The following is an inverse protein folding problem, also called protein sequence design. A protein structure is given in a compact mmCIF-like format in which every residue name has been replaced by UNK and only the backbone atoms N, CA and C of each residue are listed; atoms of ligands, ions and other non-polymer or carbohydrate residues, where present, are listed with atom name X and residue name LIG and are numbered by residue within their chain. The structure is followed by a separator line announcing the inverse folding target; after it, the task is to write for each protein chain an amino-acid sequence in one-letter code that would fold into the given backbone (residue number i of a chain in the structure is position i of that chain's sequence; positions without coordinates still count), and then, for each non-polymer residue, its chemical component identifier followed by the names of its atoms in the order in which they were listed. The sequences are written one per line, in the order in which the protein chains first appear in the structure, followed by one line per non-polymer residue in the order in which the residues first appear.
data_IF_568359478546
#
_entry.id   IF_568359478546
#
_cell.length_a   1.000
_cell.length_b   1.000
_cell.length_c   1.000
_cell.angle_alpha   90.00
_cell.angle_beta   90.00
_cell.angle_gamma   90.00
#
_symmetry.space_group_name_H-M   'P 1'
#
loop_
_entity.id
_entity.type
_entity.pdbx_description
1 polymer ?
#
# COMPACT_ATOMS: atom_id res chain seq x y z
N UNK A 1 23.68 -22.93 -14.74
CA UNK A 1 22.70 -23.13 -13.84
C UNK A 1 21.59 -24.15 -14.90
N UNK A 2 21.09 -25.26 -14.30
CA UNK A 2 20.10 -26.08 -15.03
C UNK A 2 18.37 -25.36 -15.18
N UNK A 3 17.73 -25.49 -16.06
CA UNK A 3 17.03 -25.13 -16.18
C UNK A 3 15.64 -25.56 -15.03
N UNK A 4 15.99 -26.66 -14.42
CA UNK A 4 15.55 -27.49 -13.12
C UNK A 4 15.86 -26.80 -12.28
N UNK A 5 16.66 -26.21 -11.79
CA UNK A 5 16.90 -25.72 -10.23
C UNK A 5 16.56 -23.70 -10.70
N UNK A 6 16.03 -23.40 -11.75
CA UNK A 6 15.57 -22.21 -11.49
C UNK A 6 13.86 -22.19 -11.26
N UNK A 7 13.43 -23.24 -11.06
CA UNK A 7 11.72 -23.01 -11.29
C UNK A 7 11.85 -24.24 -9.82
N UNK A 8 13.02 -24.57 -8.88
CA UNK A 8 12.44 -25.64 -7.86
C UNK A 8 12.37 -24.48 -6.53
N UNK A 9 10.99 -24.87 -6.10
CA UNK A 9 10.16 -24.11 -5.39
C UNK A 9 10.36 -24.35 -3.78
N UNK A 10 11.11 -23.79 -3.31
CA UNK A 10 11.06 -23.52 -1.74
C UNK A 10 10.42 -23.33 -0.83
N UNK A 11 9.98 -24.01 0.78
CA UNK A 11 9.05 -23.30 1.56
C UNK A 11 9.58 -23.09 2.69
N UNK A 12 9.63 -21.53 2.60
CA UNK A 12 10.41 -20.92 4.36
C UNK A 12 9.51 -21.33 5.03
N UNK A 13 9.79 -21.65 6.37
CA UNK A 13 8.80 -21.30 7.67
C UNK A 13 9.83 -20.47 8.08
N UNK A 14 9.31 -19.32 8.59
CA UNK A 14 9.72 -18.06 9.68
C UNK A 14 9.27 -17.91 10.63
N UNK A 15 9.30 -17.99 11.95
CA UNK A 15 8.47 -17.77 12.73
C UNK A 15 6.65 -18.54 13.23
N UNK A 16 6.82 -19.31 12.35
CA UNK A 16 5.28 -20.51 11.82
C UNK A 16 4.69 -19.50 10.36
N UNK A 17 5.28 -18.74 10.05
CA UNK A 17 4.75 -17.73 8.77
C UNK A 17 5.20 -18.76 7.67
N UNK A 18 4.33 -19.64 6.95
CA UNK A 18 4.93 -20.46 5.49
C UNK A 18 5.23 -18.94 4.43
N UNK A 19 6.10 -19.05 3.91
CA UNK A 19 6.54 -18.13 2.26
C UNK A 19 6.72 -19.54 1.33
N UNK A 20 6.41 -19.50 0.32
CA UNK A 20 6.35 -20.57 -1.02
C UNK A 20 7.10 -19.38 -1.65
N UNK A 21 8.10 -19.72 -2.49
CA UNK A 21 9.14 -18.91 -3.96
C UNK A 21 9.98 -20.13 -4.61
N UNK A 22 10.64 -19.11 -5.49
CA UNK A 22 11.86 -20.30 -5.82
C UNK A 22 13.09 -20.22 -5.77
N UNK A 23 13.88 -21.24 -5.68
CA UNK A 23 15.26 -20.93 -5.53
C UNK A 23 16.20 -19.83 -6.18
N UNK A 24 15.82 -19.62 -7.64
CA UNK A 24 16.31 -18.29 -8.42
C UNK A 24 16.08 -17.18 -7.39
N UNK A 25 14.41 -16.96 -6.74
CA UNK A 25 14.59 -15.77 -5.72
C UNK A 25 15.29 -15.70 -4.92
N UNK A 26 15.69 -16.34 -4.00
CA UNK A 26 16.58 -15.99 -2.93
C UNK A 26 17.80 -16.49 -3.24
N UNK A 27 18.43 -16.91 -4.35
CA UNK A 27 19.94 -16.64 -4.97
C UNK A 27 19.53 -15.58 -6.00
N UNK A 28 18.92 -14.58 -6.05
CA UNK A 28 19.53 -13.75 -7.10
C UNK A 28 20.02 -12.68 -6.54
N UNK A 29 20.28 -12.15 -4.93
CA UNK A 29 21.56 -11.34 -4.66
C UNK A 29 22.35 -12.26 -3.25
N UNK A 30 23.62 -12.73 -4.59
CA UNK A 30 24.34 -13.80 -3.63
C UNK A 30 24.80 -13.35 -2.47
N UNK A 31 25.36 -12.28 -2.49
CA UNK A 31 26.22 -11.70 -1.02
C UNK A 31 24.92 -11.61 0.03
N UNK A 32 24.24 -12.02 0.24
CA UNK A 32 22.70 -11.82 1.32
C UNK A 32 22.50 -13.35 2.19
N UNK A 33 22.15 -13.10 3.12
CA UNK A 33 22.10 -14.63 3.67
C UNK A 33 21.50 -15.97 2.96
N UNK A 34 20.42 -15.47 2.66
CA UNK A 34 19.62 -16.57 1.73
C UNK A 34 19.84 -16.60 0.58
N UNK A 35 20.43 -15.60 -0.16
CA UNK A 35 21.74 -15.59 -1.52
C UNK A 35 22.63 -16.87 -1.15
N UNK A 36 23.45 -16.84 -0.39
CA UNK A 36 24.36 -17.31 0.24
C UNK A 36 23.99 -19.23 0.29
N UNK A 37 22.53 -19.19 1.09
CA UNK A 37 22.75 -20.56 1.84
C UNK A 37 21.98 -21.47 0.74
N UNK A 38 20.97 -20.59 -0.08
CA UNK A 38 20.24 -21.31 -1.26
C UNK A 38 21.13 -21.41 -2.31
N UNK A 39 22.32 -21.05 -2.66
CA UNK A 39 23.41 -21.46 -3.56
C UNK A 39 23.52 -22.86 -3.92
N UNK A 40 23.82 -23.68 -5.37
CA UNK A 40 24.28 -25.01 -5.73
C UNK A 40 25.42 -25.60 -4.96
N UNK A 41 26.00 -24.56 -4.63
CA UNK A 41 27.39 -24.97 -3.98
C UNK A 41 26.48 -25.48 -2.36
N UNK A 42 25.70 -25.00 -1.93
CA UNK A 42 25.76 -24.87 -0.34
C UNK A 42 24.30 -26.02 -0.11
N UNK A 43 23.99 -26.58 -1.13
CA UNK A 43 22.73 -27.43 -1.17
C UNK A 43 22.94 -28.59 -0.15
N UNK A 44 24.13 -29.31 -0.08
CA UNK A 44 24.30 -30.29 1.06
C UNK A 44 24.31 -29.60 2.19
N UNK A 45 24.54 -28.07 2.97
CA UNK A 45 24.43 -27.64 4.29
C UNK A 45 23.28 -27.55 4.47
N UNK A 46 22.22 -27.56 3.99
CA UNK A 46 21.11 -26.70 4.20
C UNK A 46 20.08 -27.81 4.21
N UNK A 47 19.33 -28.29 5.09
CA UNK A 47 18.50 -29.44 4.91
C UNK A 47 17.09 -29.10 5.76
N UNK A 48 16.33 -29.27 4.45
CA UNK A 48 14.58 -28.76 5.16
C UNK A 48 14.30 -30.00 6.21
N UNK A 49 13.50 -29.45 7.29
CA UNK A 49 12.89 -30.54 8.03
C UNK A 49 11.76 -31.63 7.21
N UNK A 50 11.71 -32.62 8.01
CA UNK A 50 10.82 -33.86 7.44
C UNK A 50 9.51 -33.51 6.58
N UNK A 51 8.86 -32.19 6.74
CA UNK A 51 8.00 -31.70 5.59
C UNK A 51 8.24 -30.90 4.61
N UNK A 52 9.75 -31.10 3.94
CA UNK A 52 10.52 -30.40 3.21
C UNK A 52 10.68 -28.73 3.36
N UNK A 53 10.48 -27.93 4.70
CA UNK A 53 10.61 -26.58 4.49
C UNK A 53 11.79 -26.44 5.35
N UNK A 54 12.30 -25.05 5.24
CA UNK A 54 13.53 -24.17 5.98
C UNK A 54 12.42 -23.62 6.84
N UNK A 55 13.10 -23.81 8.17
CA UNK A 55 12.70 -23.23 9.69
C UNK A 55 13.81 -22.12 9.85
N UNK A 56 13.20 -21.03 9.76
CA UNK A 56 14.25 -19.53 10.59
C UNK A 56 13.37 -19.42 11.37
N UNK A 57 14.39 -19.51 12.78
CA UNK A 57 13.75 -18.46 14.13
C UNK A 57 13.48 -17.07 14.28
N UNK A 58 12.85 -16.62 13.22
CA UNK A 58 12.77 -14.58 12.75
C UNK A 58 11.27 -14.25 12.71
N UNK A 59 10.80 -12.68 12.66
CA UNK A 59 9.57 -12.35 12.66
C UNK A 59 9.08 -12.63 11.51
N UNK A 60 8.22 -13.48 11.27
CA UNK A 60 7.67 -14.45 9.91
C UNK A 60 6.61 -12.64 9.11
N UNK A 61 6.35 -12.31 9.84
CA UNK A 61 4.99 -10.74 9.61
C UNK A 61 6.58 -9.76 8.17
N UNK A 62 7.34 -9.63 9.48
CA UNK A 62 8.25 -8.83 9.17
C UNK A 62 9.02 -9.27 7.45
N UNK A 63 9.09 -10.67 7.71
CA UNK A 63 9.66 -11.37 6.16
C UNK A 63 9.28 -11.31 5.39
N UNK A 64 8.07 -10.69 5.10
CA UNK A 64 7.48 -10.08 3.55
C UNK A 64 8.43 -9.62 2.88
N UNK A 65 8.81 -8.32 3.68
CA UNK A 65 9.80 -7.06 3.38
C UNK A 65 11.31 -7.65 2.57
N UNK A 66 11.58 -8.51 3.59
CA UNK A 66 12.83 -9.48 3.21
C UNK A 66 12.44 -10.03 1.38
N UNK A 67 11.80 -11.00 1.57
CA UNK A 67 11.53 -11.97 0.33
C UNK A 67 11.09 -10.56 -0.67
N UNK A 68 10.18 -9.17 -0.59
CA UNK A 68 10.59 -8.46 -1.78
C UNK A 68 11.39 -7.79 -2.21
N UNK A 69 12.50 -7.40 -1.48
CA UNK A 69 13.94 -7.02 -1.85
C UNK A 69 14.16 -8.38 -2.37
N UNK A 70 14.10 -9.76 -2.37
CA UNK A 70 15.09 -10.98 -2.98
C UNK A 70 13.78 -10.96 -4.46
N UNK A 71 12.78 -10.85 -4.72
CA UNK A 71 11.89 -10.14 -6.01
C UNK A 71 12.50 -9.11 -6.78
N UNK A 72 12.33 -7.81 -5.81
CA UNK A 72 12.59 -6.78 -6.81
C UNK A 72 14.07 -5.80 -6.81
N UNK A 73 14.83 -6.12 -5.86
CA UNK A 73 16.25 -5.58 -5.66
C UNK A 73 15.97 -4.54 -4.52
N UNK A 74 14.44 -3.97 -4.30
CA UNK A 74 14.29 -2.77 -3.70
C UNK A 74 13.87 -2.90 -2.28
N UNK A 75 14.55 -2.29 -1.45
CA UNK A 75 14.62 -2.22 0.78
C UNK A 75 13.21 -1.54 0.40
N UNK A 76 12.25 -1.95 0.83
CA UNK A 76 11.13 -1.12 1.24
C UNK A 76 10.60 -0.86 2.66
N UNK A 77 9.98 0.44 2.76
CA UNK A 77 9.69 0.73 4.10
C UNK A 77 7.86 0.64 4.16
N UNK A 78 7.73 0.32 5.65
CA UNK A 78 6.18 0.21 5.54
C UNK A 78 5.45 0.97 5.47
N UNK A 79 6.00 2.58 5.11
CA UNK A 79 4.86 3.73 4.99
C UNK A 79 5.35 4.06 3.34
N UNK A 80 5.78 3.51 2.88
CA UNK A 80 6.35 4.16 1.63
C UNK A 80 5.98 3.24 0.30
N UNK A 81 5.30 2.06 0.40
CA UNK A 81 4.50 1.17 -0.21
C UNK A 81 3.38 0.02 0.28
N UNK A 82 2.43 0.79 0.82
CA UNK A 82 1.70 -0.31 1.15
C UNK A 82 1.05 -1.16 -0.36
N UNK A 83 1.11 -2.41 -0.37
CA UNK A 83 0.76 -3.22 -1.13
C UNK A 83 -0.82 -3.46 -0.63
N UNK A 84 -1.94 -3.45 -1.90
CA UNK A 84 -3.30 -3.59 -1.98
C UNK A 84 -3.69 -5.29 -1.52
N UNK A 85 -2.81 -5.85 -1.43
CA UNK A 85 -2.80 -7.19 -1.22
C UNK A 85 -2.12 -7.70 0.19
N UNK A 86 -2.11 -6.70 0.99
CA UNK A 86 -1.53 -6.99 2.08
C UNK A 86 -2.98 -7.11 3.10
N UNK A 87 -3.58 -8.35 2.87
CA UNK A 87 -4.73 -8.67 4.22
C UNK A 87 -4.06 -8.86 5.59
N UNK A 88 -2.39 -8.92 6.04
CA UNK A 88 -2.24 -9.59 7.15
C UNK A 88 -2.12 -8.12 8.14
N UNK A 89 -2.60 -7.60 8.72
CA UNK A 89 -3.32 -6.36 9.51
C UNK A 89 -2.04 -5.88 10.46
N UNK A 90 -0.72 -6.91 10.28
CA UNK A 90 0.47 -6.34 11.35
C UNK A 90 0.96 -5.22 10.80
N UNK A 91 1.04 -4.48 11.64
CA UNK A 91 1.96 -3.05 11.47
C UNK A 91 3.38 -3.71 11.99
N UNK A 92 4.75 -3.41 11.17
CA UNK A 92 5.91 -3.87 11.08
C UNK A 92 6.73 -2.54 11.41
N UNK A 93 6.99 -2.16 12.82
CA UNK A 93 7.98 -0.84 13.22
C UNK A 93 9.81 -0.73 12.05
N UNK A 94 10.00 0.40 11.68
CA UNK A 94 11.13 0.53 11.31
C UNK A 94 12.49 -0.33 11.67
N UNK A 95 12.44 -0.23 13.14
CA UNK A 95 13.48 -0.85 13.93
C UNK A 95 12.86 -2.46 14.06
N UNK A 96 11.84 -2.84 13.75
CA UNK A 96 11.77 -4.41 13.68
C UNK A 96 12.65 -4.46 12.61
N UNK A 97 11.83 -4.41 11.12
CA UNK A 97 12.48 -4.41 10.35
C UNK A 97 13.82 -4.17 9.51
N UNK A 98 14.41 -3.25 10.03
CA UNK A 98 16.33 -2.98 10.23
C UNK A 98 16.88 -4.08 10.76
N UNK A 99 16.62 -4.46 11.93
CA UNK A 99 16.92 -6.02 12.83
C UNK A 99 16.62 -6.98 11.83
N UNK A 100 15.59 -7.21 10.65
CA UNK A 100 15.46 -8.58 9.96
C UNK A 100 16.63 -8.04 8.91
N UNK A 101 16.60 -6.46 8.09
CA UNK A 101 17.64 -6.53 6.98
C UNK A 101 19.03 -6.65 7.47
N UNK A 102 19.41 -6.39 8.30
CA UNK A 102 20.72 -7.16 9.35
C UNK A 102 20.95 -8.03 9.37
N UNK A 103 19.94 -9.28 9.76
CA UNK A 103 20.10 -10.88 10.43
C UNK A 103 20.25 -11.04 8.97
N UNK A 104 19.57 -11.04 8.03
CA UNK A 104 19.43 -11.05 6.52
C UNK A 104 20.71 -11.19 5.37
N UNK A 105 21.20 -9.98 6.33
CA UNK A 105 22.64 -9.27 4.98
C UNK A 105 22.48 -8.23 3.93
N UNK A 106 21.06 -8.08 4.06
CA UNK A 106 20.71 -7.40 3.18
C UNK A 106 21.07 -5.76 3.13
N UNK A 107 21.38 -5.76 1.76
CA UNK A 107 21.98 -4.18 2.22
C UNK A 107 20.93 -3.07 2.24
N UNK A 108 21.30 -1.74 2.93
CA UNK A 108 20.68 -1.27 3.73
C UNK A 108 21.32 0.40 3.25
N UNK A 109 20.65 1.56 2.91
CA UNK A 109 21.19 2.23 3.62
C UNK A 109 20.26 3.26 4.17
N UNK A 110 20.45 3.89 5.83
CA UNK A 110 19.69 4.58 6.53
C UNK A 110 19.65 6.06 5.98
N UNK A 111 18.89 6.61 5.52
CA UNK A 111 18.13 7.65 5.28
C UNK A 111 18.87 8.66 6.59
N UNK A 112 19.83 9.23 5.92
CA UNK A 112 20.41 10.68 6.73
C UNK A 112 20.29 11.54 6.38
N UNK A 113 19.57 12.18 5.48
CA UNK A 113 19.11 13.18 4.71
C UNK A 113 17.24 12.93 4.89
N UNK A 114 16.70 14.78 4.98
CA UNK A 114 15.46 14.81 5.20
C UNK A 114 15.10 14.68 4.18
N UNK A 115 13.87 14.10 3.47
CA UNK A 115 12.87 13.89 2.35
C UNK A 115 13.26 14.88 1.35
N UNK A 116 13.51 14.49 0.15
CA UNK A 116 14.04 15.55 -0.91
C UNK A 116 12.67 16.16 -1.37
N UNK A 117 12.41 17.68 -1.60
CA UNK A 117 11.69 17.77 -2.56
C UNK A 117 10.98 17.11 -3.84
N UNK A 118 11.62 16.10 -4.67
CA UNK A 118 11.48 15.12 -5.71
C UNK A 118 10.44 14.00 -4.42
N UNK A 119 10.39 13.54 -3.32
CA UNK A 119 10.23 12.56 -2.28
C UNK A 119 9.00 12.86 -2.67
N UNK A 120 8.52 13.97 -2.00
CA UNK A 120 7.56 14.81 -1.03
C UNK A 120 6.07 15.05 -2.55
N UNK A 121 7.22 15.12 -3.53
CA UNK A 121 6.11 15.62 -5.04
C UNK A 121 5.45 14.02 -5.29
N UNK A 122 6.64 13.16 -4.91
CA UNK A 122 6.26 11.63 -5.33
C UNK A 122 4.88 11.41 -3.98
N UNK A 123 4.99 11.82 -2.97
CA UNK A 123 3.91 11.93 -2.21
C UNK A 123 2.60 12.18 -2.31
N UNK A 124 2.85 13.77 -2.69
CA UNK A 124 1.31 14.24 -3.33
C UNK A 124 1.26 13.60 -4.30
N UNK A 125 1.71 13.40 -5.57
CA UNK A 125 1.33 12.35 -7.17
C UNK A 125 0.39 11.06 -5.97
N UNK A 126 0.89 10.38 -5.40
CA UNK A 126 0.04 9.51 -4.95
C UNK A 126 -1.19 9.75 -4.32
N UNK A 127 -1.27 10.64 -3.21
CA UNK A 127 -2.35 11.69 -3.13
C UNK A 127 -3.49 11.48 -4.03
N UNK A 128 -3.10 12.61 -5.20
CA UNK A 128 -3.35 12.88 -6.24
C UNK A 128 -4.76 11.76 -6.91
N UNK A 129 -3.40 10.96 -7.56
CA UNK A 129 -3.74 9.14 -7.68
C UNK A 129 -5.00 8.28 -6.61
N UNK A 130 -4.84 8.60 -5.58
CA UNK A 130 -5.72 8.04 -4.91
C UNK A 130 -7.18 8.75 -4.66
N UNK A 131 -6.95 10.19 -4.90
CA UNK A 131 -8.44 11.12 -5.13
C UNK A 131 -9.00 10.56 -6.27
N UNK A 132 -8.21 10.64 -7.19
CA UNK A 132 -8.90 10.15 -9.04
C UNK A 132 -9.70 8.55 -9.06
N UNK A 133 -8.76 7.74 -8.20
CA UNK A 133 -9.52 6.66 -7.83
C UNK A 133 -10.29 6.54 -7.54
N UNK A 134 -10.29 7.01 -6.19
CA UNK A 134 -11.35 6.93 -5.34
C UNK A 134 -13.12 7.69 -6.31
N UNK A 135 -12.41 8.37 -6.95
CA UNK A 135 -13.50 8.98 -8.58
C UNK A 135 -14.69 7.57 -8.81
N UNK A 136 -13.80 7.03 -8.93
CA UNK A 136 -14.35 5.51 -9.89
C UNK A 136 -15.02 4.77 -8.62
N UNK A 137 -14.69 4.61 -7.37
CA UNK A 137 -15.07 4.24 -6.68
C UNK A 137 -16.76 4.95 -5.93
N UNK A 138 -17.30 6.23 -6.30
CA UNK A 138 -18.33 6.78 -6.40
C UNK A 138 -18.98 6.27 -7.27
N UNK A 139 -18.83 6.05 -8.66
CA UNK A 139 -19.92 5.24 -9.67
C UNK A 139 -19.78 3.54 -9.47
N UNK A 140 -18.74 3.05 -9.02
CA UNK A 140 -19.30 1.33 -8.53
C UNK A 140 -19.75 1.61 -7.05
N UNK A 141 -20.16 2.71 -6.15
CA UNK A 141 -21.22 2.65 -5.35
C UNK A 141 -22.22 3.20 -5.64
N UNK A 142 -22.64 3.02 -7.15
CA UNK A 142 -23.93 3.23 -7.41
C UNK A 142 -24.29 5.14 -6.77
N UNK A 143 -23.76 5.91 -6.72
CA UNK A 143 -23.40 7.38 -6.10
C UNK A 143 -22.72 8.56 -7.50
N UNK A 144 -23.04 9.42 -6.88
CA UNK A 144 -22.54 10.98 -7.76
C UNK A 144 -21.65 11.92 -7.18
N UNK A 145 -21.57 11.56 -5.75
CA UNK A 145 -20.75 12.80 -4.70
C UNK A 145 -20.21 11.78 -3.67
N UNK A 146 -18.90 12.00 -3.05
CA UNK A 146 -18.41 11.93 -2.04
C UNK A 146 -18.18 12.89 -1.26
N UNK A 147 -17.55 13.29 0.03
CA UNK A 147 -17.19 14.28 1.20
C UNK A 147 -16.06 13.19 1.79
N UNK A 148 -14.66 13.82 1.53
CA UNK A 148 -13.89 13.16 2.24
C UNK A 148 -13.16 14.67 3.15
N UNK A 149 -13.09 14.05 4.73
CA UNK A 149 -12.85 14.94 5.59
C UNK A 149 -11.13 14.50 6.38
N UNK A 150 -10.24 15.32 6.24
CA UNK A 150 -9.29 15.19 7.00
C UNK A 150 -9.61 16.34 7.61
N UNK A 151 -8.78 16.01 9.24
CA UNK A 151 -9.08 16.60 10.55
C UNK A 151 -7.60 16.99 10.79
N UNK A 152 -7.62 18.21 12.06
CA UNK A 152 -6.19 18.80 11.72
C UNK A 152 -6.27 18.62 13.48
N UNK A 153 -5.88 17.47 13.45
CA UNK A 153 -5.75 17.22 15.67
C UNK A 153 -3.86 17.49 16.00
N UNK A 154 -3.75 18.03 16.72
CA UNK A 154 -2.94 18.13 17.98
C UNK A 154 -3.13 17.30 18.09
N UNK A 155 -1.96 16.08 18.87
CA UNK A 155 -1.66 14.85 19.15
C UNK A 155 -1.58 15.15 21.01
N UNK A 156 -2.59 16.20 21.33
CA UNK A 156 -2.57 16.44 22.92
C UNK A 156 -3.52 15.10 24.00
N UNK A 157 -4.07 14.35 23.42
CA UNK A 157 -5.01 13.29 23.97
C UNK A 157 -4.93 11.73 23.05
N UNK A 158 -3.57 10.67 23.36
CA UNK A 158 -3.54 9.82 23.06
C UNK A 158 -4.51 8.88 23.77
N UNK A 159 -5.13 8.54 24.63
CA UNK A 159 -6.36 7.85 24.93
C UNK A 159 -7.35 7.77 24.14
N UNK A 160 -8.23 8.74 23.41
CA UNK A 160 -8.93 8.99 22.68
C UNK A 160 -8.84 9.51 21.12
N UNK A 161 -7.50 8.08 20.52
CA UNK A 161 -7.43 8.85 18.77
C UNK A 161 -8.64 9.12 18.08
N UNK A 162 -8.66 10.12 18.12
CA UNK A 162 -9.58 10.83 17.11
C UNK A 162 -9.60 10.19 15.89
N UNK A 163 -10.70 9.68 14.77
CA UNK A 163 -10.41 9.49 13.52
C UNK A 163 -9.89 10.32 12.55
N UNK A 164 -8.72 10.39 12.54
CA UNK A 164 -8.10 11.08 11.38
C UNK A 164 -8.44 11.63 9.79
N UNK A 165 -9.42 10.83 9.27
CA UNK A 165 -10.35 11.18 8.70
C UNK A 165 -11.19 10.22 7.97
N UNK A 166 -12.21 11.18 7.43
CA UNK A 166 -13.59 10.19 7.13
C UNK A 166 -14.04 10.32 5.69
N UNK A 167 -14.48 9.01 5.04
CA UNK A 167 -15.00 9.01 4.00
C UNK A 167 -16.92 8.95 3.91
N UNK A 168 -17.20 9.60 3.67
CA UNK A 168 -18.99 9.69 3.78
C UNK A 168 -19.52 10.35 2.09
N UNK A 169 -20.53 9.22 1.42
CA UNK A 169 -20.66 7.88 2.39
C UNK A 169 -19.69 7.18 2.24
N UNK A 170 -19.43 5.92 3.65
CA UNK A 170 -18.49 5.12 3.87
C UNK A 170 -18.67 4.15 2.25
N UNK A 171 -17.02 4.20 1.54
CA UNK A 171 -17.16 3.07 0.75
C UNK A 171 -15.85 2.72 0.86
N UNK A 172 -15.44 1.49 0.78
CA UNK A 172 -14.76 0.92 1.20
C UNK A 172 -13.10 0.85 0.53
N UNK A 173 -13.50 0.97 -0.83
CA UNK A 173 -11.97 1.37 -1.61
C UNK A 173 -11.84 2.02 -1.38
N UNK A 174 -12.58 3.12 -1.29
CA UNK A 174 -11.88 4.74 -1.11
C UNK A 174 -11.58 5.14 0.34
N UNK A 175 -12.34 4.02 1.35
CA UNK A 175 -11.10 4.09 2.72
C UNK A 175 -9.82 3.78 2.64
N UNK A 176 -9.76 2.62 1.85
CA UNK A 176 -8.43 1.48 2.09
C UNK A 176 -7.72 2.38 1.04
N UNK A 177 -7.62 3.02 0.15
CA UNK A 177 -7.06 4.21 -0.99
C UNK A 177 -6.23 5.29 -0.31
N UNK A 178 -7.39 6.16 0.44
CA UNK A 178 -6.63 7.27 1.60
C UNK A 178 -5.92 6.75 2.68
N UNK A 179 -6.34 5.57 3.21
CA UNK A 179 -5.75 5.24 4.76
C UNK A 179 -4.48 5.73 4.68
N UNK A 180 -3.17 5.22 3.53
CA UNK A 180 -1.66 6.04 3.81
C UNK A 180 -1.34 7.39 3.65
N UNK A 181 -2.74 8.24 3.80
CA UNK A 181 -2.51 9.48 3.52
C UNK A 181 -3.00 10.33 4.76
N UNK A 182 -3.54 9.11 5.77
CA UNK A 182 -4.16 9.94 7.06
C UNK A 182 -3.53 10.66 7.82
N UNK A 183 -1.90 11.03 8.22
CA UNK A 183 -1.44 11.86 8.45
C UNK A 183 -1.08 12.92 7.81
N UNK A 184 -0.98 13.17 6.64
CA UNK A 184 -0.79 13.86 6.07
C UNK A 184 -2.23 14.62 5.35
N UNK A 185 -3.14 13.95 4.44
CA UNK A 185 -4.21 14.28 3.66
C UNK A 185 -4.36 15.88 3.96
N UNK A 186 -4.72 16.32 5.21
CA UNK A 186 -4.97 17.77 6.04
C UNK A 186 -4.09 18.96 5.19
N UNK A 187 -2.53 18.78 5.34
CA UNK A 187 -1.34 19.60 5.30
C UNK A 187 -1.80 19.41 3.24
N UNK A 188 -1.62 18.37 3.00
CA UNK A 188 -2.09 18.16 1.54
C UNK A 188 -2.98 19.02 0.92
N UNK A 189 -4.01 18.82 1.22
CA UNK A 189 -5.26 19.12 0.80
C UNK A 189 -5.19 21.06 0.83
N UNK A 190 -4.56 21.30 1.61
CA UNK A 190 -4.44 22.79 1.94
C UNK A 190 -3.61 23.44 0.96
N UNK A 191 -2.32 23.03 0.92
CA UNK A 191 -1.01 23.11 0.30
C UNK A 191 -1.26 22.94 -0.98
N UNK A 192 -1.83 22.54 -2.12
CA UNK A 192 -1.96 22.07 -3.37
C UNK A 192 -3.40 21.95 -3.74
N UNK A 193 -4.35 22.45 -3.13
CA UNK A 193 -5.57 22.79 -3.47
C UNK A 193 -5.90 22.97 -4.34
N UNK A 194 -5.15 23.67 -5.16
CA UNK A 194 -5.73 24.49 -6.80
C UNK A 194 -5.22 23.34 -7.77
N UNK A 195 -3.85 22.89 -7.38
CA UNK A 195 -3.36 21.99 -8.24
C UNK A 195 -4.22 20.68 -8.28
N UNK A 196 -4.85 19.75 -6.92
CA UNK A 196 -5.46 19.43 -6.97
C UNK A 196 -6.91 19.29 -7.89
N UNK A 197 -7.47 20.26 -7.74
CA UNK A 197 -8.52 20.88 -8.37
C UNK A 197 -8.35 20.99 -9.68
N UNK A 198 -7.78 21.42 -9.91
CA UNK A 198 -7.40 21.18 -11.77
C UNK A 198 -6.89 20.28 -11.91
N UNK A 199 -5.88 19.05 -11.55
CA UNK A 199 -5.58 17.48 -11.90
C UNK A 199 -7.06 16.93 -12.07
N UNK A 200 -7.88 16.89 -11.13
CA UNK A 200 -8.71 15.99 -11.15
C UNK A 200 -10.09 16.49 -12.24
N UNK A 201 -10.02 17.88 -12.65
CA UNK A 201 -10.87 18.09 -13.75
C UNK A 201 -10.47 17.74 -14.70
N UNK A 202 -8.79 17.98 -14.91
CA UNK A 202 -8.16 17.61 -16.66
C UNK A 202 -8.66 16.35 -16.28
N UNK A 203 -8.02 15.34 -15.78
CA UNK A 203 -8.04 13.99 -15.37
C UNK A 203 -9.46 13.37 -15.99
N UNK A 204 -10.76 13.59 -15.77
CA UNK A 204 -12.66 13.58 -15.97
C UNK A 204 -13.16 14.58 -15.86
N UNK A 205 -13.72 14.98 -17.04
CA UNK A 205 -14.15 15.91 -17.41
C UNK A 205 -15.17 16.08 -17.22
N UNK A 206 -16.27 15.37 -16.33
CA UNK A 206 -17.46 15.66 -15.50
C UNK A 206 -17.23 14.96 -14.18
N UNK A 207 -15.94 15.06 -13.82
CA UNK A 207 -15.64 15.09 -12.06
C UNK A 207 -15.43 16.75 -11.91
N UNK A 208 -15.89 17.01 -10.53
CA UNK A 208 -15.69 18.40 -9.79
C UNK A 208 -14.78 17.92 -8.86
N UNK A 209 -14.19 18.44 -8.59
CA UNK A 209 -13.50 18.86 -6.94
C UNK A 209 -13.72 20.10 -6.42
N UNK A 210 -13.96 20.11 -5.12
CA UNK A 210 -13.96 21.14 -4.55
C UNK A 210 -13.34 21.05 -3.00
N UNK A 211 -12.39 21.85 -2.60
CA UNK A 211 -11.85 21.93 -1.29
C UNK A 211 -11.41 22.94 -0.69
N UNK A 212 -12.17 22.64 0.73
CA UNK A 212 -12.69 23.70 1.62
C UNK A 212 -12.19 23.49 3.34
N UNK A 213 -11.87 24.23 3.82
CA UNK A 213 -11.22 24.29 5.29
C UNK A 213 -12.63 24.82 5.99
N UNK A 214 -12.74 24.20 6.92
CA UNK A 214 -14.21 23.97 8.32
C UNK A 214 -13.42 24.02 9.32
N UNK A 215 -13.73 25.06 10.28
CA UNK A 215 -13.11 25.32 11.76
C UNK A 215 -13.90 24.86 12.81
N UNK A 216 -14.79 23.89 12.48
CA UNK A 216 -15.47 23.20 13.94
C UNK A 216 -16.21 21.85 13.28
N UNK A 217 -15.66 20.88 13.39
CA UNK A 217 -14.30 20.63 13.78
C UNK A 217 -13.36 20.97 13.05
N UNK A 218 -11.86 21.38 12.84
CA UNK A 218 -11.04 22.01 12.16
C UNK A 218 -10.91 20.43 11.41
N UNK A 219 -11.13 20.42 10.05
CA UNK A 219 -10.80 20.04 9.00
C UNK A 219 -10.76 20.10 7.75
N UNK A 220 -10.21 19.51 6.55
CA UNK A 220 -10.18 19.88 5.65
C UNK A 220 -11.56 19.14 4.62
N UNK A 221 -12.46 19.72 3.79
CA UNK A 221 -13.34 18.69 3.13
C UNK A 221 -13.10 19.02 1.66
N UNK A 222 -12.96 17.61 0.91
CA UNK A 222 -12.61 17.71 -0.15
C UNK A 222 -14.00 16.47 -0.59
N UNK A 223 -15.10 17.57 -1.97
CA UNK A 223 -16.12 17.09 -2.15
C UNK A 223 -16.02 16.74 -3.51
N UNK A 224 -16.33 15.52 -3.77
CA UNK A 224 -15.82 14.92 -5.18
C UNK A 224 -17.37 14.86 -5.98
N UNK A 225 -17.62 15.90 -7.08
CA UNK A 225 -18.85 15.14 -7.57
C UNK A 225 -18.75 15.02 -8.82
N UNK A 226 -19.62 13.59 -9.44
CA UNK A 226 -19.40 13.34 -10.87
C UNK A 226 -20.54 14.19 -11.26
N UNK A 227 -20.77 14.96 -12.50
CA UNK A 227 -21.72 15.66 -12.98
C UNK A 227 -22.95 14.41 -13.68
N UNK A 228 -22.53 13.06 -14.26
CA UNK A 228 -23.35 12.18 -14.51
C UNK A 228 -24.34 12.08 -13.46
N UNK A 229 -25.57 11.77 -13.93
CA UNK A 229 -26.82 10.88 -13.12
C UNK A 229 -26.56 9.42 -13.52
N UNK A 230 -26.77 8.32 -12.61
CA UNK A 230 -26.93 7.38 -12.62
C UNK A 230 -27.96 6.61 -13.65
N UNK A 231 -27.65 6.40 -14.85
CA UNK A 231 -28.88 6.10 -15.94
C UNK A 231 -29.23 4.41 -15.44
N UNK A 232 -30.26 4.64 -14.78
CA UNK A 232 -30.52 3.08 -14.28
C UNK A 232 -30.82 1.92 -15.73
N UNK A 233 -31.44 2.53 -16.22
CA UNK A 233 -32.35 2.28 -17.56
C UNK A 233 -31.22 1.94 -18.52
N UNK A 234 -30.19 2.46 -19.02
CA UNK A 234 -28.60 2.66 -20.07
C UNK A 234 -28.27 0.92 -18.91
N UNK A 235 -27.68 0.93 -17.55
CA UNK A 235 -27.31 -0.35 -16.56
C UNK A 235 -28.13 -1.38 -16.81
N UNK A 236 -29.57 -1.04 -16.69
CA UNK A 236 -30.25 -2.59 -17.34
C UNK A 236 -30.28 -3.40 -18.64
N UNK A 237 -29.52 -2.32 -19.28
CA UNK A 237 -29.51 -3.17 -20.81
C UNK A 237 -28.49 -3.83 -20.54
N UNK A 238 -27.39 -3.89 -19.62
CA UNK A 238 -25.93 -5.05 -19.78
C UNK A 238 -26.55 -5.35 -18.63
N UNK A 239 -27.12 -5.76 -17.77
CA UNK A 239 -28.02 -6.55 -16.73
C UNK A 239 -28.61 -7.77 -17.60
N UNK A 240 -27.74 -9.03 -16.88
CA UNK A 240 -28.39 -10.66 -17.41
C UNK A 240 -29.76 -10.70 -16.98
N UNK A 241 -30.29 -9.87 -16.31
CA UNK A 241 -31.50 -10.28 -15.91
C UNK A 241 -32.40 -9.43 -16.55
N UNK A 242 -31.70 -9.09 -17.78
CA UNK A 242 -33.12 -7.90 -18.62
C UNK A 242 -34.01 -8.67 -18.83
N UNK A 243 -33.68 -9.85 -19.21
CA UNK A 243 -34.51 -11.04 -19.87
C UNK A 243 -36.04 -10.83 -19.35
N UNK A 244 -35.58 -11.28 -17.91
CA UNK A 244 -36.55 -11.48 -16.77
C UNK A 244 -37.72 -10.02 -16.60
N UNK A 245 -37.18 -8.77 -16.28
CA UNK A 245 -37.81 -7.43 -16.06
C UNK A 245 -38.41 -7.34 -17.54
#
# INVERSE_FOLDING_TARGET
MSKLARSERIVLNVGGVKYETYRSTLTAYPDTLLGTMFQDRNRILVHANKDNEYFIDRNGHAFRYILEYYRNGEVLWPNENFSENDTSQTYISRWELLREYDYFQIPFEIPNTLPTSQMLAKRLDGFMNALLECSFDIKFAFRTYMNIKFYDYSISDEENRPTMFVVNPYIDGAYKKLKPFESCGYTLSIFFKEEISAFMTASLSKLSCDIRKVKSPDCVVIRMYIRDNIDCEEILKYSVYKKLL
#
